data_IF_256368876074
#
_entry.id   IF_256368876074
#
_cell.length_a   1.000
_cell.length_b   1.000
_cell.length_c   1.000
_cell.angle_alpha   90.00
_cell.angle_beta   90.00
_cell.angle_gamma   90.00
#
_symmetry.space_group_name_H-M   'P 1'
#
loop_
_entity.id
_entity.type
_entity.pdbx_description
1 polymer ?
#
# COMPACT_ATOMS: atom_id res chain seq x y z
N UNK A 1 10.22 -14.24 -65.07
CA UNK A 1 9.57 -13.08 -64.16
C UNK A 1 9.83 -13.38 -63.02
N UNK A 2 11.01 -12.60 -62.39
CA UNK A 2 11.39 -12.99 -60.92
C UNK A 2 10.90 -11.70 -60.08
N UNK A 3 9.99 -12.11 -59.15
CA UNK A 3 9.40 -11.65 -58.40
C UNK A 3 10.30 -11.07 -57.39
N UNK A 4 10.23 -9.50 -57.52
CA UNK A 4 10.88 -8.78 -56.12
C UNK A 4 9.86 -8.40 -55.00
N UNK A 5 10.93 -9.33 -53.52
CA UNK A 5 10.05 -9.35 -53.06
C UNK A 5 10.46 -7.55 -51.94
N UNK A 6 9.42 -6.92 -51.63
CA UNK A 6 9.83 -6.24 -51.14
C UNK A 6 10.05 -6.07 -49.77
N UNK A 7 11.48 -5.59 -49.39
CA UNK A 7 11.61 -5.28 -47.87
C UNK A 7 10.49 -4.29 -47.37
N UNK A 8 10.48 -5.30 -45.90
CA UNK A 8 9.32 -4.58 -44.87
C UNK A 8 10.57 -3.32 -44.46
N UNK A 9 10.57 -2.11 -44.47
CA UNK A 9 10.70 -1.23 -44.05
C UNK A 9 10.94 -1.05 -42.56
N UNK A 10 11.80 -1.18 -41.64
CA UNK A 10 12.30 -1.38 -40.53
C UNK A 10 11.39 -0.43 -39.96
N UNK A 11 10.08 -0.53 -39.19
CA UNK A 11 9.36 0.42 -38.16
C UNK A 11 10.25 0.72 -37.19
N UNK A 12 10.32 2.19 -37.56
CA UNK A 12 11.29 2.79 -36.51
C UNK A 12 10.77 2.86 -35.15
N UNK A 13 11.40 1.94 -34.22
CA UNK A 13 10.91 2.03 -32.81
C UNK A 13 10.73 3.61 -31.92
N UNK A 14 9.23 3.37 -32.23
CA UNK A 14 9.36 5.04 -31.32
C UNK A 14 9.73 4.91 -30.12
N UNK A 15 11.18 5.25 -29.54
CA UNK A 15 11.36 5.52 -28.54
C UNK A 15 11.52 6.91 -27.37
N UNK A 16 10.64 6.69 -26.66
CA UNK A 16 10.57 8.14 -26.09
C UNK A 16 11.72 8.25 -25.34
N UNK A 17 12.66 9.76 -25.84
CA UNK A 17 13.86 10.54 -25.22
C UNK A 17 13.45 11.01 -24.24
N UNK A 18 14.16 10.87 -22.77
CA UNK A 18 14.06 11.89 -21.55
C UNK A 18 15.24 11.82 -21.53
N UNK A 19 15.53 13.79 -21.38
CA UNK A 19 16.81 14.43 -21.42
C UNK A 19 16.95 14.48 -19.84
N UNK A 20 18.14 14.17 -19.44
CA UNK A 20 18.37 14.17 -18.09
C UNK A 20 19.37 15.23 -18.08
N UNK A 21 19.30 15.78 -16.11
CA UNK A 21 20.57 16.62 -15.83
C UNK A 21 20.19 18.31 -15.02
N UNK A 22 20.88 18.29 -14.40
CA UNK A 22 20.31 19.71 -13.50
C UNK A 22 20.47 20.82 -14.47
N UNK A 23 19.77 21.79 -14.57
CA UNK A 23 19.91 23.60 -15.11
C UNK A 23 18.85 23.93 -14.59
N UNK A 24 19.10 25.16 -15.21
CA UNK A 24 17.55 26.38 -15.66
C UNK A 24 16.79 26.14 -16.91
N UNK A 25 16.11 26.55 -16.91
CA UNK A 25 14.66 25.99 -17.95
C UNK A 25 14.91 26.33 -19.23
N UNK A 26 16.02 27.34 -19.32
CA UNK A 26 16.29 27.57 -20.64
C UNK A 26 17.95 26.82 -21.18
N UNK A 27 18.40 25.96 -19.93
CA UNK A 27 19.36 24.71 -19.99
C UNK A 27 18.87 23.47 -20.79
N UNK A 28 17.44 23.29 -19.91
CA UNK A 28 16.72 22.36 -20.31
C UNK A 28 16.05 21.85 -21.45
N UNK A 29 15.80 23.15 -22.20
CA UNK A 29 15.36 23.99 -23.22
C UNK A 29 16.72 23.54 -24.88
N UNK A 30 17.32 23.83 -23.96
CA UNK A 30 18.98 23.28 -25.11
C UNK A 30 18.99 22.25 -25.17
N UNK A 31 19.16 21.54 -24.20
CA UNK A 31 19.11 20.18 -24.41
C UNK A 31 17.97 19.39 -24.61
N UNK A 32 16.72 19.66 -24.72
CA UNK A 32 15.85 19.22 -25.42
C UNK A 32 15.49 19.55 -27.16
N UNK A 33 16.18 20.55 -27.19
CA UNK A 33 16.37 20.77 -28.65
C UNK A 33 17.19 19.70 -29.57
N UNK A 34 18.34 19.92 -28.92
CA UNK A 34 19.34 18.89 -29.50
C UNK A 34 19.26 17.26 -29.32
N UNK A 35 18.27 16.80 -28.49
CA UNK A 35 18.19 15.51 -28.01
C UNK A 35 16.67 14.98 -28.65
N UNK A 36 15.82 16.06 -28.05
CA UNK A 36 14.16 15.25 -28.69
C UNK A 36 13.74 15.30 -30.37
N UNK A 37 14.09 14.43 -30.40
CA UNK A 37 13.29 14.45 -32.29
C UNK A 37 11.95 15.40 -31.91
N UNK A 38 11.52 16.33 -33.56
CA UNK A 38 10.02 16.88 -32.99
C UNK A 38 9.71 17.62 -32.28
N UNK A 39 11.02 18.28 -31.54
CA UNK A 39 10.68 19.56 -30.37
C UNK A 39 10.54 20.93 -30.81
N UNK A 40 10.70 21.13 -32.26
CA UNK A 40 10.24 22.34 -33.09
C UNK A 40 8.72 22.31 -32.91
N UNK A 41 8.54 21.00 -33.51
CA UNK A 41 6.83 20.76 -33.91
C UNK A 41 6.22 20.88 -32.80
N UNK A 42 6.42 20.84 -31.66
CA UNK A 42 5.69 21.31 -30.24
C UNK A 42 5.36 22.39 -30.01
N UNK A 43 3.78 22.58 -29.36
CA UNK A 43 3.54 23.90 -28.98
C UNK A 43 4.33 24.45 -27.97
N UNK A 44 4.37 25.82 -27.63
CA UNK A 44 5.62 26.37 -26.76
C UNK A 44 4.51 26.27 -25.22
N UNK A 45 3.15 25.21 -24.92
CA UNK A 45 2.97 25.08 -24.05
C UNK A 45 3.18 23.68 -23.46
N UNK A 46 3.48 22.78 -24.77
CA UNK A 46 3.87 21.30 -24.63
C UNK A 46 5.15 21.07 -24.61
N UNK A 47 6.50 22.39 -25.16
CA UNK A 47 7.76 22.47 -24.45
C UNK A 47 8.10 23.22 -23.50
N UNK A 48 7.15 24.08 -22.36
CA UNK A 48 7.12 24.31 -20.93
C UNK A 48 6.31 23.31 -20.71
N UNK A 49 5.29 22.62 -20.91
CA UNK A 49 5.02 21.01 -19.76
C UNK A 49 6.08 19.74 -19.81
N UNK A 50 7.08 20.19 -20.71
CA UNK A 50 7.97 19.33 -20.94
C UNK A 50 9.41 19.55 -20.05
N UNK A 51 9.87 20.60 -19.76
CA UNK A 51 10.73 21.33 -19.09
C UNK A 51 10.32 21.19 -17.60
N UNK A 52 9.21 21.46 -17.65
CA UNK A 52 8.48 21.43 -15.98
C UNK A 52 8.64 19.76 -15.73
N UNK A 53 7.97 18.70 -16.36
CA UNK A 53 8.25 17.67 -16.40
C UNK A 53 9.49 16.77 -16.37
N UNK A 54 10.74 17.06 -17.12
CA UNK A 54 11.99 16.54 -17.22
C UNK A 54 12.44 17.55 -15.77
N UNK A 55 12.78 18.59 -15.38
CA UNK A 55 13.01 19.33 -13.93
C UNK A 55 12.50 18.40 -12.66
N UNK A 56 11.16 18.25 -12.51
CA UNK A 56 10.69 17.26 -11.29
C UNK A 56 11.23 16.24 -11.33
N UNK A 57 11.10 15.25 -12.52
CA UNK A 57 11.85 13.86 -12.80
C UNK A 57 13.37 14.14 -12.60
N UNK A 58 14.31 15.07 -12.86
CA UNK A 58 15.72 14.63 -11.85
C UNK A 58 15.66 15.24 -10.78
N UNK A 59 14.69 15.79 -10.16
CA UNK A 59 15.12 16.25 -8.87
C UNK A 59 14.38 15.05 -7.72
N UNK A 60 13.55 13.98 -8.73
CA UNK A 60 13.14 12.71 -7.81
C UNK A 60 14.63 11.80 -7.31
N UNK A 61 14.16 11.82 -6.12
CA UNK A 61 14.98 10.44 -5.77
C UNK A 61 15.27 9.17 -6.60
N UNK A 62 16.92 9.08 -6.86
CA UNK A 62 16.54 7.87 -7.53
C UNK A 62 16.79 6.59 -6.88
N UNK A 63 15.91 5.41 -6.85
CA UNK A 63 15.66 4.20 -6.71
C UNK A 63 16.85 3.43 -6.72
N UNK A 64 17.35 2.85 -5.97
CA UNK A 64 18.02 1.25 -6.28
C UNK A 64 17.69 0.51 -7.36
N UNK A 65 18.39 0.13 -8.36
CA UNK A 65 17.77 -0.56 -9.27
C UNK A 65 19.06 -1.94 -9.06
N UNK A 66 18.07 -3.25 -9.22
CA UNK A 66 19.32 -4.59 -9.27
C UNK A 66 18.26 -5.84 -10.73
N UNK A 67 19.98 -6.08 -10.86
CA UNK A 67 19.71 -6.95 -11.95
C UNK A 67 19.34 -8.33 -11.47
N UNK A 68 18.81 -9.18 -12.23
CA UNK A 68 19.16 -11.46 -12.09
C UNK A 68 20.57 -10.69 -12.04
N UNK A 69 21.16 -11.88 -11.22
CA UNK A 69 22.46 -12.36 -11.32
C UNK A 69 22.35 -14.11 -11.64
N UNK A 70 22.55 -14.92 -12.37
CA UNK A 70 22.73 -16.04 -12.32
C UNK A 70 23.99 -17.24 -12.10
N UNK A 71 24.12 -17.71 -11.17
CA UNK A 71 25.65 -18.18 -10.89
C UNK A 71 25.46 -19.86 -10.85
N UNK A 72 25.58 -20.44 -11.86
CA UNK A 72 25.02 -21.72 -11.87
C UNK A 72 23.97 -22.06 -11.98
N UNK A 73 23.06 -23.02 -11.05
CA UNK A 73 21.43 -23.01 -10.70
C UNK A 73 21.29 -22.11 -9.60
N UNK A 74 21.69 -21.39 -9.12
CA UNK A 74 21.20 -19.96 -8.27
C UNK A 74 21.66 -18.79 -8.85
N UNK A 75 20.03 -18.49 -8.43
CA UNK A 75 19.80 -17.27 -8.95
C UNK A 75 20.21 -16.28 -7.50
N UNK A 76 20.57 -14.86 -7.90
CA UNK A 76 20.81 -13.79 -6.40
C UNK A 76 19.92 -12.57 -7.79
N UNK A 77 19.88 -11.66 -6.98
CA UNK A 77 19.22 -10.54 -6.89
C UNK A 77 20.46 -9.09 -6.66
N UNK A 78 20.87 -8.47 -7.32
CA UNK A 78 21.86 -7.50 -6.75
C UNK A 78 21.89 -5.82 -7.53
N UNK A 79 22.99 -5.36 -7.62
CA UNK A 79 23.53 -3.85 -8.32
C UNK A 79 24.08 -4.46 -9.86
N UNK A 80 24.11 -3.61 -10.85
CA UNK A 80 24.57 -4.11 -11.89
C UNK A 80 26.24 -4.00 -11.93
N UNK A 81 26.54 -4.86 -12.69
CA UNK A 81 28.51 -5.01 -12.54
C UNK A 81 28.99 -3.45 -12.82
N UNK A 82 28.57 -2.65 -13.50
CA UNK A 82 29.12 -1.42 -13.53
C UNK A 82 28.80 -0.29 -12.10
N UNK A 83 27.45 -0.80 -11.40
CA UNK A 83 27.02 0.05 -10.01
C UNK A 83 28.53 0.26 -9.25
N UNK A 84 28.19 1.77 -8.73
CA UNK A 84 29.43 1.78 -7.43
C UNK A 84 28.36 1.21 -6.43
N UNK A 85 28.80 0.36 -5.55
CA UNK A 85 28.39 -0.85 -4.60
C UNK A 85 28.17 0.01 -3.46
N UNK A 86 29.02 1.33 -3.34
CA UNK A 86 28.85 2.22 -2.15
C UNK A 86 27.81 3.40 -1.98
N UNK A 87 27.46 4.18 -3.37
CA UNK A 87 26.49 4.54 -3.61
C UNK A 87 24.98 3.81 -3.83
N UNK A 88 24.91 2.67 -4.42
CA UNK A 88 24.07 1.54 -4.42
C UNK A 88 23.73 1.38 -2.70
N UNK A 89 24.36 0.68 -1.96
CA UNK A 89 24.43 0.87 -0.55
C UNK A 89 23.59 2.18 0.64
N UNK A 90 24.40 3.31 -0.34
CA UNK A 90 23.49 4.44 0.24
C UNK A 90 22.19 4.83 -0.46
N UNK A 91 21.63 4.48 -1.44
CA UNK A 91 20.72 4.26 -1.88
C UNK A 91 19.67 3.39 -1.11
N UNK A 92 20.13 2.42 -1.23
CA UNK A 92 19.31 1.08 -0.05
C UNK A 92 19.13 1.86 1.61
N UNK A 93 19.99 2.36 1.71
CA UNK A 93 19.59 2.78 3.25
C UNK A 93 18.96 3.62 3.30
N UNK A 94 18.81 4.70 2.43
CA UNK A 94 17.33 5.86 1.77
C UNK A 94 16.48 5.01 1.83
N UNK A 95 16.28 4.14 0.77
CA UNK A 95 14.66 3.51 0.48
C UNK A 95 13.95 2.87 1.65
N UNK A 96 14.96 2.24 2.74
CA UNK A 96 14.27 1.49 3.37
C UNK A 96 14.15 2.43 4.97
N UNK A 97 14.59 3.36 5.25
CA UNK A 97 14.96 3.99 6.24
C UNK A 97 16.08 3.65 7.18
N UNK A 98 17.18 3.07 6.85
CA UNK A 98 17.11 2.22 7.96
C UNK A 98 19.34 1.91 7.72
N UNK A 99 19.57 2.08 8.26
CA UNK A 99 21.21 1.96 8.27
C UNK A 99 21.62 0.36 8.41
N UNK A 100 21.00 -0.42 8.98
CA UNK A 100 21.12 -1.84 9.01
C UNK A 100 21.21 -2.60 7.54
N UNK A 101 21.96 -2.93 7.47
CA UNK A 101 22.34 -3.37 5.79
C UNK A 101 21.79 -5.27 5.68
N UNK A 102 21.82 -5.73 6.79
CA UNK A 102 20.93 -7.49 7.26
C UNK A 102 19.35 -6.83 6.64
N UNK A 103 18.84 -5.43 7.67
CA UNK A 103 17.58 -5.28 7.32
C UNK A 103 17.15 -5.01 6.05
N UNK A 104 18.29 -4.18 4.88
CA UNK A 104 17.83 -3.85 3.85
C UNK A 104 18.07 -4.83 3.21
N UNK A 105 19.06 -5.84 3.32
CA UNK A 105 19.50 -6.99 2.77
C UNK A 105 17.68 -8.49 2.83
N UNK A 106 17.61 -7.90 4.03
CA UNK A 106 16.07 -8.94 4.31
C UNK A 106 14.97 -8.53 3.45
N UNK A 107 14.59 -6.90 3.59
CA UNK A 107 13.47 -6.50 2.92
C UNK A 107 13.48 -6.50 1.00
N UNK A 108 14.37 -6.24 1.25
CA UNK A 108 15.13 -7.07 -0.50
C UNK A 108 14.38 -8.50 -0.87
N UNK A 109 15.19 -9.24 -0.41
CA UNK A 109 14.71 -10.60 -0.37
C UNK A 109 13.62 -11.24 0.02
N UNK A 110 12.92 -10.59 0.42
CA UNK A 110 11.19 -10.50 0.50
C UNK A 110 10.91 -10.12 -0.38
N UNK A 111 10.77 -8.88 -1.31
CA UNK A 111 9.89 -8.54 -2.31
C UNK A 111 10.81 -9.69 -3.85
N UNK A 112 11.91 -9.81 -3.26
CA UNK A 112 12.40 -11.17 -4.86
C UNK A 112 11.36 -12.70 -4.49
N UNK A 113 11.73 -12.50 -3.44
CA UNK A 113 11.11 -14.03 -2.90
C UNK A 113 9.37 -13.96 -3.26
N UNK A 114 8.90 -13.07 -3.47
CA UNK A 114 7.31 -12.73 -3.48
C UNK A 114 7.29 -13.10 -4.60
N UNK A 115 7.74 -12.52 -5.32
CA UNK A 115 8.03 -12.02 -7.23
C UNK A 115 8.34 -13.49 -7.41
N UNK A 116 9.02 -14.39 -6.80
CA UNK A 116 9.67 -15.50 -7.01
C UNK A 116 8.56 -16.82 -7.09
N UNK A 117 7.57 -16.55 -5.96
CA UNK A 117 6.84 -17.54 -5.50
C UNK A 117 5.42 -16.68 -6.68
N UNK A 118 5.26 -15.19 -6.43
CA UNK A 118 3.83 -15.12 -7.76
C UNK A 118 3.89 -15.85 -8.69
N UNK A 119 4.97 -15.83 -9.44
CA UNK A 119 5.87 -16.03 -11.21
C UNK A 119 6.45 -17.18 -11.42
N UNK A 120 7.05 -18.18 -10.55
CA UNK A 120 7.72 -18.80 -10.71
C UNK A 120 8.87 -18.39 -11.31
N UNK A 121 9.52 -17.66 -10.87
CA UNK A 121 10.84 -16.75 -11.60
C UNK A 121 10.88 -15.86 -10.84
N UNK A 122 11.92 -15.45 -10.67
CA UNK A 122 12.53 -13.92 -9.88
C UNK A 122 12.02 -12.82 -11.35
N UNK A 123 11.26 -11.71 -11.20
CA UNK A 123 11.29 -10.81 -12.35
C UNK A 123 11.83 -9.47 -11.41
N UNK A 124 12.86 -9.20 -12.01
CA UNK A 124 13.66 -7.98 -12.07
C UNK A 124 12.78 -6.81 -12.36
N UNK A 125 11.86 -6.89 -12.99
CA UNK A 125 11.52 -5.31 -13.14
C UNK A 125 9.92 -5.01 -12.40
N UNK A 126 9.33 -6.38 -11.97
CA UNK A 126 8.78 -6.39 -9.85
C UNK A 126 9.16 -5.97 -9.39
N UNK A 127 10.65 -6.34 -9.15
CA UNK A 127 11.73 -6.12 -7.91
C UNK A 127 11.99 -4.39 -8.13
N UNK A 128 12.23 -3.84 -9.10
CA UNK A 128 13.09 -2.52 -9.20
C UNK A 128 11.96 -1.35 -9.14
N UNK A 129 10.21 -1.79 -9.40
CA UNK A 129 9.02 -0.95 -9.50
C UNK A 129 8.45 -1.41 -7.81
N UNK A 130 8.76 -2.30 -7.24
CA UNK A 130 8.51 -2.49 -5.54
C UNK A 130 8.96 -1.72 -5.16
N UNK A 131 10.86 -1.63 -5.48
CA UNK A 131 11.87 -0.94 -4.84
C UNK A 131 11.93 1.24 -5.03
N UNK A 132 11.26 1.28 -6.04
CA UNK A 132 10.69 2.51 -6.71
C UNK A 132 9.65 2.71 -5.70
N UNK A 133 8.64 2.18 -5.59
CA UNK A 133 7.16 2.48 -5.09
C UNK A 133 7.94 2.57 -3.60
N UNK A 134 8.66 1.86 -2.95
CA UNK A 134 9.36 1.85 -1.62
C UNK A 134 10.09 3.60 -1.22
N UNK A 135 10.96 3.75 -2.32
CA UNK A 135 11.47 4.65 -1.97
C UNK A 135 10.69 5.83 -2.19
N UNK A 136 9.46 5.88 -3.40
CA UNK A 136 8.90 7.04 -3.35
C UNK A 136 7.45 7.11 -2.35
N UNK A 137 7.40 6.12 -1.27
CA UNK A 137 6.45 6.60 -0.28
C UNK A 137 7.72 6.83 0.53
N UNK A 138 8.53 7.18 0.83
CA UNK A 138 9.16 8.24 1.32
C UNK A 138 9.45 7.84 2.47
N UNK A 139 9.41 6.99 2.88
CA UNK A 139 9.68 6.54 4.78
C UNK A 139 10.72 7.37 5.49
N UNK A 140 10.78 7.62 7.02
CA UNK A 140 11.61 7.94 7.42
C UNK A 140 12.17 7.00 8.19
N UNK A 141 11.44 5.64 8.99
CA UNK A 141 11.79 4.87 9.94
C UNK A 141 11.89 3.42 9.08
N UNK A 142 12.28 2.23 9.98
CA UNK A 142 12.24 1.28 9.43
C UNK A 142 10.32 0.69 9.49
N UNK A 143 9.80 1.13 10.39
CA UNK A 143 8.35 1.19 10.75
C UNK A 143 7.63 1.05 9.19
N UNK A 144 7.73 2.47 8.25
CA UNK A 144 7.18 3.11 7.48
C UNK A 144 7.71 2.10 6.01
N UNK A 145 9.13 1.95 6.14
CA UNK A 145 9.68 1.08 4.72
C UNK A 145 9.09 0.05 5.13
N UNK A 146 8.52 -0.96 5.92
CA UNK A 146 7.79 -2.33 5.95
C UNK A 146 6.74 -2.15 5.70
N UNK A 147 6.06 -0.91 6.14
CA UNK A 147 4.56 -0.80 5.85
C UNK A 147 4.71 -0.81 4.24
N UNK A 148 5.38 -0.32 3.33
CA UNK A 148 5.53 0.29 2.25
C UNK A 148 5.49 -1.05 1.01
N UNK A 149 6.72 -1.55 1.82
CA UNK A 149 7.24 -3.26 1.45
C UNK A 149 5.90 -4.06 1.46
N UNK A 150 4.92 -3.82 2.48
CA UNK A 150 3.59 -5.02 2.22
C UNK A 150 2.60 -4.29 1.19
N UNK A 151 2.67 -2.74 1.21
CA UNK A 151 1.50 -2.04 0.34
C UNK A 151 2.05 -2.86 -1.06
N UNK A 152 3.32 -2.80 -1.59
CA UNK A 152 3.55 -3.14 -3.04
C UNK A 152 2.79 -4.59 -2.85
N UNK A 153 3.32 -5.85 -2.36
CA UNK A 153 2.92 -6.64 -2.10
C UNK A 153 1.50 -7.21 -2.31
N UNK A 154 0.98 -6.29 -1.37
CA UNK A 154 -1.12 -5.81 -1.34
C UNK A 154 -1.32 -5.67 -2.54
N UNK A 155 -1.05 -4.51 -3.10
CA UNK A 155 -1.05 -3.76 -4.30
C UNK A 155 -1.00 -5.03 -5.61
N UNK A 156 -0.18 -5.63 -5.91
CA UNK A 156 -0.02 -6.48 -6.65
C UNK A 156 -0.73 -7.97 -6.79
N UNK A 157 -1.18 -8.23 -5.41
CA UNK A 157 -1.68 -9.29 -4.82
C UNK A 157 -3.54 -8.71 -5.59
N UNK A 158 -3.67 -7.61 -5.18
CA UNK A 158 -5.46 -7.17 -5.57
C UNK A 158 -5.29 -7.01 -7.05
N UNK A 159 -3.91 -6.72 -7.54
CA UNK A 159 -4.20 -7.11 -9.13
C UNK A 159 -4.47 -7.73 -9.51
N UNK A 160 -3.77 -8.62 -9.23
CA UNK A 160 -4.05 -10.45 -9.97
C UNK A 160 -5.45 -10.80 -9.21
N UNK A 161 -6.05 -10.69 -8.19
CA UNK A 161 -7.66 -10.90 -8.10
C UNK A 161 -8.50 -10.34 -8.77
N UNK A 162 -8.07 -8.91 -8.97
CA UNK A 162 -8.95 -8.54 -10.77
C UNK A 162 -8.88 -8.78 -11.42
N UNK A 163 -8.06 -9.19 -11.82
CA UNK A 163 -7.36 -9.88 -13.62
C UNK A 163 -8.01 -11.26 -13.79
N UNK A 164 -8.05 -12.03 -12.33
CA UNK A 164 -8.96 -13.26 -12.05
C UNK A 164 -10.90 -13.41 -12.35
N UNK A 165 -10.49 -12.28 -11.40
CA UNK A 165 -12.35 -11.78 -11.63
C UNK A 165 -12.76 -11.58 -13.05
N UNK A 166 -11.74 -10.72 -14.17
CA UNK A 166 -12.25 -10.73 -15.50
C UNK A 166 -12.19 -11.48 -16.37
N UNK A 167 -11.69 -12.36 -16.06
CA UNK A 167 -11.59 -13.81 -17.20
C UNK A 167 -12.10 -15.35 -16.37
N UNK A 168 -12.87 -14.79 -15.08
CA UNK A 168 -13.73 -16.09 -14.58
C UNK A 168 -14.97 -16.54 -15.59
N UNK A 169 -15.23 -17.60 -15.91
CA UNK A 169 -16.34 -17.69 -16.99
C UNK A 169 -17.27 -18.64 -15.67
N UNK A 170 -17.21 -19.00 -14.60
CA UNK A 170 -18.05 -19.46 -13.48
C UNK A 170 -17.92 -18.59 -12.08
N UNK A 171 -19.78 -18.22 -11.93
CA UNK A 171 -20.07 -17.79 -10.45
C UNK A 171 -19.22 -18.23 -9.79
N UNK A 172 -19.44 -19.11 -8.78
CA UNK A 172 -18.03 -19.30 -8.02
C UNK A 172 -16.75 -18.70 -8.10
N UNK A 173 -16.15 -18.77 -9.18
CA UNK A 173 -14.77 -17.61 -9.67
C UNK A 173 -14.87 -16.42 -9.16
N UNK A 174 -15.61 -15.83 -10.00
CA UNK A 174 -16.38 -14.37 -10.16
C UNK A 174 -16.41 -14.07 -8.38
N UNK A 175 -17.25 -14.67 -7.43
CA UNK A 175 -17.23 -14.60 -6.01
C UNK A 175 -15.79 -14.56 -5.35
N UNK A 176 -15.10 -15.77 -5.52
CA UNK A 176 -14.29 -16.10 -4.94
C UNK A 176 -13.02 -14.64 -4.92
N UNK A 177 -12.56 -14.75 -6.28
CA UNK A 177 -11.42 -13.56 -6.87
C UNK A 177 -12.42 -12.01 -6.11
N UNK A 178 -13.70 -12.14 -6.46
CA UNK A 178 -14.15 -10.86 -6.06
C UNK A 178 -14.13 -10.63 -4.68
N UNK A 179 -14.44 -11.19 -3.67
CA UNK A 179 -14.09 -11.39 -2.44
C UNK A 179 -12.79 -11.25 -1.73
N UNK A 180 -11.72 -11.64 -2.25
CA UNK A 180 -10.30 -11.90 -2.07
C UNK A 180 -9.99 -10.20 -2.64
N UNK A 181 -10.06 -9.82 -4.02
CA UNK A 181 -10.14 -8.59 -4.24
C UNK A 181 -10.37 -7.62 -3.39
N UNK A 182 -11.57 -8.04 -2.82
CA UNK A 182 -12.26 -6.59 -1.89
C UNK A 182 -11.66 -6.40 -0.50
N UNK A 183 -11.22 -7.54 -0.15
CA UNK A 183 -10.60 -7.84 1.05
C UNK A 183 -8.95 -6.83 0.97
N UNK A 184 -7.82 -6.84 -0.27
CA UNK A 184 -7.03 -6.59 -0.45
C UNK A 184 -6.96 -5.34 -0.42
N UNK A 185 -8.11 -4.72 -1.33
CA UNK A 185 -8.54 -2.95 -1.79
C UNK A 185 -8.60 -2.52 -0.07
N UNK A 186 -9.41 -3.34 0.64
CA UNK A 186 -9.35 -2.67 2.10
C UNK A 186 -8.65 -2.64 2.70
N UNK A 187 -7.50 -3.60 2.71
CA UNK A 187 -6.29 -3.84 3.51
C UNK A 187 -5.55 -2.57 3.31
N UNK A 188 -5.23 -2.15 1.86
CA UNK A 188 -4.63 -1.51 0.88
C UNK A 188 -4.69 0.18 1.73
N UNK A 189 -6.22 0.54 1.88
CA UNK A 189 -6.94 1.24 2.26
C UNK A 189 -6.62 1.47 3.19
N UNK A 190 -6.52 0.54 4.50
CA UNK A 190 -6.21 0.90 5.59
C UNK A 190 -4.42 1.15 5.96
N UNK A 191 -3.48 0.41 5.05
CA UNK A 191 -2.28 0.24 5.18
C UNK A 191 -2.04 1.74 4.37
N UNK A 192 -2.55 2.55 3.59
CA UNK A 192 -1.98 3.79 3.17
C UNK A 192 -2.79 5.15 4.25
N UNK A 193 -3.64 4.96 4.87
CA UNK A 193 -4.72 5.30 5.55
C UNK A 193 -3.14 5.53 6.96
N UNK A 194 -2.66 4.21 7.48
CA UNK A 194 -2.31 4.17 8.65
C UNK A 194 -0.61 4.77 8.24
N UNK A 195 0.19 4.74 7.03
CA UNK A 195 1.34 5.42 6.40
C UNK A 195 1.22 6.89 6.75
N UNK A 196 -0.33 7.56 6.03
CA UNK A 196 -0.06 8.58 5.95
C UNK A 196 -0.76 9.18 7.52
N UNK A 197 -0.78 8.67 8.29
CA UNK A 197 -0.48 8.75 10.21
C UNK A 197 0.59 8.89 10.59
N UNK A 198 1.26 7.87 10.10
CA UNK A 198 2.85 7.95 10.68
C UNK A 198 3.50 8.64 10.55
N UNK A 199 3.43 9.71 9.08
CA UNK A 199 4.28 10.28 8.42
C UNK A 199 4.22 11.83 9.14
N UNK A 200 2.40 11.88 9.53
CA UNK A 200 2.08 12.71 9.63
C UNK A 200 2.37 13.19 11.58
N UNK A 201 3.51 12.13 12.30
CA UNK A 201 3.79 12.17 13.44
C UNK A 201 2.37 12.06 14.30
N UNK A 202 1.55 11.80 14.28
CA UNK A 202 -0.03 11.47 15.44
C UNK A 202 -0.33 12.95 15.70
N UNK A 203 -0.70 13.68 15.09
CA UNK A 203 -0.71 14.89 15.25
C UNK A 203 -2.31 15.46 15.28
N UNK A 204 -2.94 15.08 16.41
CA UNK A 204 -4.37 15.26 16.49
C UNK A 204 -4.36 16.87 16.45
N UNK A 205 -4.37 17.65 15.43
CA UNK A 205 -5.11 19.15 15.44
C UNK A 205 -6.43 18.97 16.47
N UNK A 206 -6.27 19.42 17.76
CA UNK A 206 -7.29 19.32 18.47
C UNK A 206 -7.60 20.95 18.03
N UNK A 207 -8.69 21.23 17.54
CA UNK A 207 -9.68 22.55 17.10
C UNK A 207 -10.27 22.74 18.37
N UNK A 208 -9.58 23.65 19.74
CA UNK A 208 -10.59 24.15 20.56
C UNK A 208 -11.46 25.55 19.69
N UNK A 209 -12.59 24.93 19.82
CA UNK A 209 -13.63 25.63 19.43
C UNK A 209 -14.23 26.16 20.74
N UNK A 210 -13.74 27.57 21.27
CA UNK A 210 -14.74 28.20 21.85
C UNK A 210 -16.20 27.87 21.76
N UNK A 211 -16.89 27.53 21.61
CA UNK A 211 -18.19 27.46 22.14
C UNK A 211 -18.57 28.95 23.15
N UNK A 212 -19.01 29.88 22.80
CA UNK A 212 -19.72 30.94 23.56
C UNK A 212 -21.36 30.97 24.40
N UNK A 213 -21.40 30.33 25.53
CA UNK A 213 -22.48 29.45 26.08
C UNK A 213 -23.43 30.39 26.08
N UNK A 214 -24.08 31.55 25.15
CA UNK A 214 -24.48 32.89 25.34
C UNK A 214 -26.03 32.06 24.40
N UNK A 215 -26.50 31.00 25.20
CA UNK A 215 -28.56 30.85 24.33
C UNK A 215 -28.51 30.05 23.12
N UNK A 216 -27.78 28.77 23.16
CA UNK A 216 -28.14 28.09 22.26
C UNK A 216 -27.54 26.71 22.24
N UNK A 217 -27.99 25.71 22.41
CA UNK A 217 -27.73 24.29 22.00
C UNK A 217 -26.59 24.29 21.07
N UNK A 218 -25.39 23.87 21.04
CA UNK A 218 -24.21 23.42 20.04
C UNK A 218 -24.23 22.34 19.93
N UNK A 219 -24.63 21.32 18.90
CA UNK A 219 -24.44 19.92 18.79
C UNK A 219 -22.78 19.94 18.24
N UNK A 220 -21.84 19.05 18.28
CA UNK A 220 -20.74 19.17 17.72
C UNK A 220 -20.48 17.65 17.30
N UNK A 221 -20.98 17.36 16.10
CA UNK A 221 -20.10 15.69 15.26
C UNK A 221 -19.33 16.02 14.22
N UNK A 222 -18.63 14.63 14.20
CA UNK A 222 -17.75 14.84 13.06
C UNK A 222 -18.44 14.80 11.31
N UNK A 223 -19.59 13.68 12.01
CA UNK A 223 -20.98 13.67 10.78
C UNK A 223 -21.98 13.39 11.52
N UNK A 224 -22.50 14.21 10.93
CA UNK A 224 -24.29 14.18 11.09
C UNK A 224 -25.21 13.10 9.99
N UNK A 225 -25.50 12.10 11.02
CA UNK A 225 -26.55 11.14 10.00
C UNK A 225 -28.01 11.21 10.73
N UNK A 226 -28.85 12.47 9.97
CA UNK A 226 -29.86 12.73 10.47
C UNK A 226 -30.65 11.83 10.43
N UNK A 227 -31.14 10.62 10.96
CA UNK A 227 -31.96 9.88 10.99
C UNK A 227 -33.58 10.36 11.76
N UNK A 228 -34.72 10.27 11.31
CA UNK A 228 -35.69 9.90 12.41
C UNK A 228 -36.89 11.26 12.35
N UNK A 229 -37.40 11.86 12.37
CA UNK A 229 -38.61 12.87 12.50
C UNK A 229 -39.16 12.48 13.60
N UNK A 230 -39.69 13.12 14.89
CA UNK A 230 -40.23 13.09 15.72
C UNK A 230 -40.48 13.93 16.52
N UNK A 231 -41.13 14.90 16.88
CA UNK A 231 -42.30 15.69 17.65
C UNK A 231 -43.62 15.72 17.39
N UNK A 232 -44.47 15.72 18.17
CA UNK A 232 -44.68 16.42 19.13
C UNK A 232 -45.61 15.46 20.42
N UNK A 233 -45.05 15.91 21.68
CA UNK A 233 -45.92 15.11 23.33
C UNK A 233 -46.80 16.15 23.40
N UNK A 234 -48.04 15.24 23.84
CA UNK A 234 -49.21 16.24 24.82
C UNK A 234 -49.63 14.75 25.35
N UNK A 235 -50.12 14.51 26.52
CA UNK A 235 -51.27 13.88 27.15
C UNK A 235 -50.66 12.39 27.76
N UNK A 236 -50.38 11.91 29.01
CA UNK A 236 -50.26 10.96 29.24
C UNK A 236 -51.78 10.15 29.62
N UNK A 237 -52.49 9.34 29.59
CA UNK A 237 -53.16 9.11 30.62
C UNK A 237 -52.73 7.48 30.63
N UNK A 238 -53.30 6.75 31.81
CA UNK A 238 -52.30 5.41 32.22
C UNK A 238 -53.40 4.59 31.16
N UNK A 239 -52.86 3.10 30.86
CA UNK A 239 -53.93 1.84 30.57
C UNK A 239 -53.12 1.31 29.52
N UNK A 240 -52.63 0.30 29.32
CA UNK A 240 -52.74 -1.11 28.70
C UNK A 240 -52.70 -0.84 27.67
N UNK A 241 -51.21 -1.56 27.02
CA UNK A 241 -51.51 -3.12 26.07
C UNK A 241 -50.14 -2.46 24.97
N UNK A 242 -49.11 -3.58 25.74
CA UNK A 242 -47.29 -3.69 25.11
C UNK A 242 -47.88 -4.42 23.66
N UNK A 243 -47.37 -4.35 22.41
CA UNK A 243 -47.73 -5.06 21.24
C UNK A 243 -47.50 -6.14 21.49
N UNK A 244 -48.67 -7.24 21.31
CA UNK A 244 -48.57 -8.51 20.92
C UNK A 244 -47.76 -9.62 20.07
N UNK A 245 -46.57 -10.33 20.41
CA UNK A 245 -46.38 -10.28 19.27
C UNK A 245 -47.10 -11.56 18.69
N UNK A 246 -46.95 -11.86 17.59
CA UNK A 246 -47.88 -12.60 16.58
C UNK A 246 -46.97 -13.97 16.60
N UNK A 247 -48.18 -15.21 17.36
CA UNK A 247 -47.92 -16.74 17.24
C UNK A 247 -47.34 -17.39 18.79
N UNK A 248 -48.55 -17.67 19.57
CA UNK A 248 -48.56 -19.41 20.13
C UNK A 248 -47.65 -20.23 20.61
N UNK A 249 -47.30 -19.64 22.08
CA UNK A 249 -47.64 -20.32 22.95
C UNK A 249 -47.32 -20.27 24.40
N UNK A 250 -47.99 -20.01 25.96
CA UNK A 250 -47.61 -19.10 26.91
C UNK A 250 -47.67 -19.72 27.92
N UNK A 251 -46.15 -20.84 27.63
CA UNK A 251 -45.36 -21.14 29.24
C UNK A 251 -44.73 -22.03 28.79
N UNK A 252 -43.53 -21.31 28.76
CA UNK A 252 -41.98 -21.49 28.44
C UNK A 252 -40.96 -21.98 29.71
N UNK A 253 -41.13 -22.51 30.10
CA UNK A 253 -39.82 -22.95 31.45
C UNK A 253 -39.04 -21.90 31.67
N UNK A 254 -38.51 -21.27 32.85
CA UNK A 254 -37.51 -20.59 32.37
C UNK A 254 -36.05 -21.71 32.48
N UNK A 255 -35.11 -21.56 31.69
CA UNK A 255 -34.07 -22.07 31.97
C UNK A 255 -33.49 -21.98 32.87
N UNK A 256 -32.78 -23.34 33.32
CA UNK A 256 -32.30 -23.42 35.00
C UNK A 256 -30.60 -22.12 34.87
N UNK A 257 -30.60 -21.03 35.50
CA UNK A 257 -29.33 -20.74 35.67
C UNK A 257 -28.32 -21.74 36.05
N UNK A 258 -27.07 -21.57 35.11
CA UNK A 258 -26.21 -22.54 35.28
C UNK A 258 -25.09 -22.07 36.73
N UNK A 259 -24.88 -23.06 37.59
CA UNK A 259 -24.31 -22.51 38.43
C UNK A 259 -22.78 -21.87 38.53
N UNK A 260 -22.13 -20.87 38.93
CA UNK A 260 -21.39 -20.07 39.04
C UNK A 260 -20.12 -21.34 39.31
N UNK A 261 -19.30 -22.10 38.56
CA UNK A 261 -18.34 -22.86 39.00
C UNK A 261 -17.17 -22.09 38.97
N UNK A 262 -16.77 -21.42 40.39
CA UNK A 262 -15.16 -21.08 40.46
C UNK A 262 -14.59 -21.00 39.69
N UNK A 263 -13.87 -19.96 39.92
CA UNK A 263 -12.18 -20.11 39.05
C UNK A 263 -11.38 -20.45 39.02
N UNK A 264 -11.38 -21.51 37.89
CA UNK A 264 -10.38 -22.94 37.94
C UNK A 264 -8.80 -22.02 37.55
N UNK A 265 -8.10 -22.50 39.14
CA UNK A 265 -6.76 -22.32 39.10
C UNK A 265 -6.14 -22.68 38.49
N UNK A 266 -5.29 -22.10 37.63
CA UNK A 266 -4.29 -22.39 36.39
C UNK A 266 -3.41 -22.75 37.32
N UNK A 267 -2.50 -24.17 36.80
CA UNK A 267 -1.43 -24.41 37.81
C UNK A 267 -0.02 -23.84 37.13
N UNK A 268 0.81 -23.42 38.02
CA UNK A 268 1.84 -22.35 38.06
C UNK A 268 2.70 -23.83 37.90
N UNK A 269 3.87 -23.23 36.16
CA UNK A 269 4.81 -23.72 35.89
C UNK A 269 6.13 -23.63 36.42
N UNK A 270 6.15 -23.69 37.82
CA UNK A 270 7.91 -23.44 38.28
C UNK A 270 7.82 -24.80 38.85
N UNK A 271 8.69 -25.66 38.83
CA UNK A 271 8.94 -26.95 39.08
C UNK A 271 10.31 -26.46 39.99
N UNK A 272 10.39 -27.34 41.14
CA UNK A 272 11.27 -26.86 42.42
C UNK A 272 12.94 -27.38 41.79
N UNK A 273 14.14 -26.24 41.97
CA UNK A 273 14.90 -26.71 41.94
C UNK A 273 15.58 -27.06 43.61
N UNK A 274 15.62 -28.31 43.36
CA UNK A 274 16.42 -28.69 44.56
C UNK A 274 17.88 -28.22 44.52
N UNK A 275 18.55 -27.81 46.05
CA UNK A 275 19.74 -27.56 46.15
C UNK A 275 20.21 -29.03 46.47
N UNK A 276 21.23 -29.28 46.02
CA UNK A 276 22.02 -29.84 46.42
C UNK A 276 24.16 -29.55 46.80
N UNK A 277 24.27 -29.34 47.90
CA UNK A 277 25.43 -28.96 48.39
C UNK A 277 26.36 -30.28 47.90
N UNK A 278 27.75 -30.42 48.12
CA UNK A 278 28.86 -31.03 48.24
C UNK A 278 29.90 -31.55 47.18
N UNK A 279 30.90 -31.55 47.17
CA UNK A 279 31.58 -31.29 46.30
C UNK A 279 32.71 -30.30 45.92
#
# INVERSE_FOLDING_TARGET
MTKQKRAKEPTKKLVATFVRGNGTDDEIRARCEAEISGWIDLSPKAQSDMIRIMREVENRPVSPAVSLRTDGEAQSVGPDETTNLSLYAARMTDTFASGSNDYCDQRLSEIARYSQLANKRVDPRFINASLAFVNEAAAEDAVQSTLAVQMAATHDAALWALARVRIADMAPQVQLFGNLATKLLNAYTKQAETLAKLQRGGEQVVKHIHIDNRGGQAVVTDQVVTGGANAESREQPFGGVSPALLGSHPFGEPLPAFPDQGQETVPIARGPISGSAEG
#
